data_IF_543227765582
#
_entry.id   IF_543227765582
#
_cell.length_a   1.000
_cell.length_b   1.000
_cell.length_c   1.000
_cell.angle_alpha   90.00
_cell.angle_beta   90.00
_cell.angle_gamma   90.00
#
_symmetry.space_group_name_H-M   'P 1'
#
loop_
_entity.id
_entity.type
_entity.pdbx_description
1 polymer ?
#
# COMPACT_ATOMS: atom_id res chain seq x y z
N UNK A 1 -0.19 29.93 -5.74
CA UNK A 1 -0.94 28.69 -4.55
C UNK A 1 -1.94 27.38 -5.32
N UNK A 2 -2.09 27.74 -6.43
CA UNK A 2 -2.62 26.25 -7.27
C UNK A 2 -2.02 24.88 -7.80
N UNK A 3 -0.39 25.89 -8.07
CA UNK A 3 0.58 24.98 -8.93
C UNK A 3 1.24 24.21 -7.56
N UNK A 4 0.87 25.13 -6.61
CA UNK A 4 1.86 24.13 -5.22
C UNK A 4 0.85 23.31 -4.45
N UNK A 5 -0.23 22.83 -4.71
CA UNK A 5 -1.62 22.31 -4.16
C UNK A 5 -1.21 21.32 -5.37
N UNK A 6 -1.16 21.45 -6.57
CA UNK A 6 -1.36 20.59 -7.62
C UNK A 6 0.30 19.56 -7.44
N UNK A 7 1.20 19.96 -7.27
CA UNK A 7 2.79 19.47 -6.76
C UNK A 7 2.36 18.33 -5.95
N UNK A 8 2.02 18.86 -4.58
CA UNK A 8 1.37 18.27 -3.15
C UNK A 8 0.97 17.17 -3.43
N UNK A 9 -0.08 17.02 -4.33
CA UNK A 9 -1.33 16.29 -4.71
C UNK A 9 -0.39 14.93 -5.73
N UNK A 10 0.24 15.63 -6.40
CA UNK A 10 0.58 14.63 -7.53
C UNK A 10 2.07 13.55 -6.50
N UNK A 11 2.43 13.96 -5.78
CA UNK A 11 3.81 13.58 -5.30
C UNK A 11 2.69 12.79 -4.06
N UNK A 12 1.69 13.32 -3.35
CA UNK A 12 0.96 11.78 -3.03
C UNK A 12 0.61 10.85 -3.43
N UNK A 13 -0.08 11.15 -4.93
CA UNK A 13 -0.63 10.35 -5.71
C UNK A 13 0.46 9.37 -5.56
N UNK A 14 1.62 9.85 -6.35
CA UNK A 14 2.69 9.11 -6.72
C UNK A 14 3.59 8.27 -5.73
N UNK A 15 3.59 8.37 -4.28
CA UNK A 15 3.47 8.30 -3.14
C UNK A 15 2.75 6.50 -2.71
N UNK A 16 1.33 7.18 -2.99
CA UNK A 16 0.53 6.07 -2.66
C UNK A 16 0.35 5.05 -3.63
N UNK A 17 0.90 5.32 -4.68
CA UNK A 17 1.09 4.26 -5.87
C UNK A 17 2.12 3.28 -5.81
N UNK A 18 3.32 3.90 -5.46
CA UNK A 18 4.16 3.32 -5.05
C UNK A 18 4.36 2.12 -3.44
N UNK A 19 3.12 2.42 -2.52
CA UNK A 19 3.07 1.65 -1.58
C UNK A 19 2.34 0.69 -2.10
N UNK A 20 0.70 0.90 -2.95
CA UNK A 20 -0.18 0.04 -3.35
C UNK A 20 0.89 -1.25 -4.51
N UNK A 21 1.48 -0.98 -5.05
CA UNK A 21 3.00 -1.71 -5.52
C UNK A 21 3.41 -2.29 -5.17
N UNK A 22 4.15 -1.79 -4.28
CA UNK A 22 4.74 -2.45 -2.76
C UNK A 22 3.61 -3.78 -1.74
N UNK A 23 2.87 -3.07 -2.03
CA UNK A 23 1.82 -4.39 -1.38
C UNK A 23 1.53 -5.36 -2.02
N UNK A 24 1.04 -4.53 -3.31
CA UNK A 24 0.41 -6.15 -4.15
C UNK A 24 1.78 -7.02 -4.68
N UNK A 25 3.07 -6.51 -4.40
CA UNK A 25 4.65 -7.63 -4.43
C UNK A 25 4.79 -8.00 -3.35
N UNK A 26 4.47 -7.81 -1.95
CA UNK A 26 4.64 -8.20 -0.62
C UNK A 26 4.06 -8.45 0.35
N UNK A 27 3.33 -7.28 0.33
CA UNK A 27 1.93 -7.33 1.06
C UNK A 27 0.70 -8.66 1.81
N UNK A 28 1.03 -9.81 0.82
CA UNK A 28 0.31 -10.14 0.72
C UNK A 28 0.40 -11.17 2.06
N UNK A 29 1.47 -12.15 1.29
CA UNK A 29 2.44 -12.73 2.18
C UNK A 29 2.42 -12.46 4.04
N UNK A 30 3.03 -11.10 4.41
CA UNK A 30 3.33 -10.88 5.11
C UNK A 30 2.44 -10.35 6.21
N UNK A 31 0.55 -10.20 5.65
CA UNK A 31 -0.40 -9.79 6.40
C UNK A 31 -0.81 -10.99 7.31
N UNK A 32 -1.07 -12.02 6.66
CA UNK A 32 -2.18 -13.15 6.93
C UNK A 32 -1.09 -14.02 8.35
N UNK A 33 0.00 -14.32 8.42
CA UNK A 33 0.72 -15.09 9.25
C UNK A 33 0.26 -16.30 9.22
N UNK A 34 -0.22 -17.04 8.54
CA UNK A 34 -0.92 -18.06 7.88
C UNK A 34 -0.30 -17.88 6.53
N UNK A 35 0.29 -19.17 5.98
CA UNK A 35 0.29 -19.29 4.32
C UNK A 35 -0.87 -19.62 3.17
N UNK A 36 -1.51 -18.28 3.80
CA UNK A 36 -2.96 -18.39 2.91
C UNK A 36 -2.14 -17.59 1.55
N UNK A 37 -1.29 -18.53 0.63
CA UNK A 37 -1.08 -17.47 -0.59
C UNK A 37 -2.52 -16.87 -1.25
N UNK A 38 -2.24 -15.46 -0.70
CA UNK A 38 -3.00 -14.83 -1.91
C UNK A 38 -3.56 -14.60 -2.88
N UNK A 39 -4.48 -15.07 -3.56
CA UNK A 39 -4.72 -15.38 -4.97
C UNK A 39 -4.34 -13.84 -5.60
N UNK A 40 -3.73 -14.32 -6.82
CA UNK A 40 -3.18 -12.68 -7.82
C UNK A 40 -4.41 -11.75 -7.77
N UNK A 41 -6.26 -12.59 -7.74
CA UNK A 41 -6.96 -12.08 -7.88
C UNK A 41 -7.43 -11.30 -6.57
N UNK A 42 -7.12 -11.86 -5.57
CA UNK A 42 -7.47 -11.01 -4.29
C UNK A 42 -6.27 -9.62 -4.10
N UNK A 43 -5.57 -10.16 -4.39
CA UNK A 43 -3.87 -8.89 -4.49
C UNK A 43 -4.54 -7.08 -5.47
N UNK A 44 -5.22 -7.88 -6.62
CA UNK A 44 -5.41 -7.06 -7.49
C UNK A 44 -6.85 -5.84 -7.10
N UNK A 45 -7.80 -6.78 -6.32
CA UNK A 45 -8.86 -6.84 -5.67
C UNK A 45 -8.73 -5.73 -4.19
N UNK A 46 -7.66 -6.03 -3.75
CA UNK A 46 -7.10 -5.37 -2.88
C UNK A 46 -6.27 -3.52 -3.15
N UNK A 47 -5.76 -3.91 -4.32
CA UNK A 47 -5.05 -2.53 -4.88
C UNK A 47 -5.69 -1.04 -4.69
N UNK A 48 -6.68 -1.25 -5.12
CA UNK A 48 -7.64 0.47 -4.69
C UNK A 48 -7.58 0.56 -3.90
N UNK A 49 -7.86 -0.42 -2.83
CA UNK A 49 -7.95 -0.46 -1.42
C UNK A 49 -7.07 0.74 -0.49
N UNK A 50 -5.65 -0.36 -1.20
CA UNK A 50 -4.27 0.11 -0.64
C UNK A 50 -4.03 0.97 -0.94
N UNK A 51 -3.84 1.59 -2.58
CA UNK A 51 -3.77 2.86 -3.20
C UNK A 51 -4.57 4.19 -1.96
N UNK A 52 -5.94 4.17 -1.59
CA UNK A 52 -7.16 5.18 -1.43
C UNK A 52 -6.56 5.38 -0.14
N UNK A 53 -5.97 3.95 0.48
CA UNK A 53 -5.53 4.32 2.53
C UNK A 53 -3.96 3.71 2.64
N UNK A 54 -3.48 4.09 1.66
CA UNK A 54 -2.01 3.74 1.28
C UNK A 54 -1.33 4.58 2.75
N UNK A 55 -1.63 5.54 3.51
CA UNK A 55 -0.87 6.02 4.69
C UNK A 55 -1.00 4.95 5.86
N UNK A 56 -2.14 4.38 5.90
CA UNK A 56 -2.28 3.56 6.80
C UNK A 56 -1.78 2.24 6.79
N UNK A 57 -1.70 1.61 5.22
CA UNK A 57 -1.30 0.42 4.32
C UNK A 57 0.69 0.67 5.58
N UNK A 58 1.02 1.71 4.78
CA UNK A 58 2.33 1.95 5.05
C UNK A 58 2.42 2.12 6.82
N UNK A 59 1.79 2.36 7.53
CA UNK A 59 1.55 2.48 9.18
C UNK A 59 1.87 1.11 9.87
N UNK A 60 0.67 0.37 9.53
CA UNK A 60 0.41 -1.03 9.31
C UNK A 60 1.63 -2.01 9.20
N UNK A 61 2.07 -1.86 7.83
CA UNK A 61 3.43 -2.55 7.22
C UNK A 61 4.61 -2.33 7.95
N UNK A 62 4.81 -0.99 8.52
CA UNK A 62 5.96 -0.38 9.54
C UNK A 62 6.19 -1.31 10.80
N UNK A 63 4.95 -1.48 11.38
CA UNK A 63 4.53 -1.76 12.87
C UNK A 63 4.60 -3.30 12.44
N UNK A 64 3.97 -4.24 11.52
CA UNK A 64 4.40 -5.66 11.40
C UNK A 64 5.62 -5.76 11.23
N UNK A 65 6.76 -4.92 10.32
CA UNK A 65 7.91 -5.43 10.09
C UNK A 65 8.84 -4.66 11.41
N UNK A 66 8.29 -4.39 12.16
CA UNK A 66 9.28 -4.35 13.18
C UNK A 66 9.27 -5.29 14.40
N UNK A 67 8.18 -5.91 14.46
CA UNK A 67 8.49 -7.23 15.31
C UNK A 67 8.57 -8.98 15.01
N UNK A 68 9.59 -7.68 14.23
CA UNK A 68 10.22 -9.49 13.04
C UNK A 68 11.74 -9.76 13.37
#
# INVERSE_FOLDING_TARGET
>A
MNALIGLIFVLWCAAGFVVAGAFVARGADVALGEPASLTPGARILLLPGAFLLWPLVLWRWLRAGGNA
#
